data_IF_577079176360
#
_entry.id   IF_577079176360
#
_cell.length_a   1.000
_cell.length_b   1.000
_cell.length_c   1.000
_cell.angle_alpha   90.00
_cell.angle_beta   90.00
_cell.angle_gamma   90.00
#
_symmetry.space_group_name_H-M   'P 1'
#
loop_
_entity.id
_entity.type
_entity.pdbx_description
1 polymer ?
#
# COMPACT_ATOMS: atom_id res chain seq x y z
N UNK A 1 -23.29 13.15 -53.21
CA UNK A 1 -22.03 12.02 -52.09
C UNK A 1 -22.56 10.30 -52.54
N UNK A 2 -22.18 10.01 -53.52
CA UNK A 2 -22.04 8.46 -53.54
C UNK A 2 -21.53 7.95 -52.71
N UNK A 3 -22.51 7.06 -51.22
CA UNK A 3 -22.22 5.88 -50.87
C UNK A 3 -21.34 5.40 -51.23
N UNK A 4 -19.85 5.42 -50.18
CA UNK A 4 -18.86 4.38 -51.24
C UNK A 4 -19.00 2.70 -50.93
N UNK A 5 -20.00 2.47 -49.73
CA UNK A 5 -20.49 1.22 -49.61
C UNK A 5 -21.26 0.85 -50.93
N UNK A 6 -21.98 1.34 -50.75
CA UNK A 6 -22.83 1.35 -52.35
C UNK A 6 -22.21 0.68 -53.50
N UNK A 7 -21.46 1.78 -53.76
CA UNK A 7 -20.43 1.69 -55.23
C UNK A 7 -19.34 0.65 -54.79
N UNK A 8 -18.93 0.19 -53.98
CA UNK A 8 -18.53 -1.03 -53.75
C UNK A 8 -18.96 -2.37 -53.87
N UNK A 9 -20.43 -2.51 -53.26
CA UNK A 9 -20.96 -3.44 -53.63
C UNK A 9 -21.31 -3.76 -54.65
N UNK A 10 -21.73 -2.38 -55.64
CA UNK A 10 -21.97 -2.08 -57.31
C UNK A 10 -20.76 -2.76 -58.20
N UNK A 11 -20.06 -2.36 -58.06
CA UNK A 11 -18.20 -2.69 -58.87
C UNK A 11 -18.16 -3.82 -58.10
N UNK A 12 -18.25 -4.62 -57.11
CA UNK A 12 -18.27 -6.03 -56.91
C UNK A 12 -19.00 -6.72 -57.63
N UNK A 13 -20.35 -6.48 -57.78
CA UNK A 13 -21.33 -7.42 -58.67
C UNK A 13 -21.14 -7.42 -59.99
N UNK A 14 -20.59 -6.27 -60.33
CA UNK A 14 -20.19 -5.71 -62.02
C UNK A 14 -19.03 -6.77 -62.30
N UNK A 15 -17.66 -6.85 -61.19
CA UNK A 15 -17.00 -7.55 -61.61
C UNK A 15 -17.24 -9.08 -61.55
N UNK A 16 -18.19 -9.91 -60.57
CA UNK A 16 -18.12 -11.10 -60.29
C UNK A 16 -18.69 -11.73 -61.70
N UNK A 17 -20.26 -10.33 -62.50
CA UNK A 17 -20.97 -10.55 -63.42
C UNK A 17 -19.92 -10.59 -64.40
N UNK A 18 -18.56 -9.53 -64.88
CA UNK A 18 -17.82 -9.83 -66.07
C UNK A 18 -17.02 -10.98 -66.02
N UNK A 19 -16.61 -11.65 -64.38
CA UNK A 19 -15.45 -12.70 -64.61
C UNK A 19 -16.32 -13.99 -64.96
N UNK A 20 -17.72 -14.11 -65.07
CA UNK A 20 -18.50 -15.13 -65.14
C UNK A 20 -19.10 -15.41 -66.86
N UNK A 21 -19.53 -13.56 -67.55
CA UNK A 21 -19.36 -13.97 -69.04
C UNK A 21 -18.38 -14.18 -69.69
N UNK A 22 -16.83 -14.16 -68.94
CA UNK A 22 -15.57 -14.18 -70.33
C UNK A 22 -15.60 -15.63 -70.37
N UNK A 23 -15.91 -16.23 -68.87
CA UNK A 23 -15.44 -17.49 -69.28
C UNK A 23 -16.42 -18.62 -70.17
N UNK A 24 -17.78 -17.61 -71.07
CA UNK A 24 -18.29 -18.04 -71.59
C UNK A 24 -18.42 -17.55 -72.83
N UNK A 25 -17.01 -16.50 -73.24
CA UNK A 25 -16.66 -15.72 -74.33
C UNK A 25 -17.48 -14.83 -74.99
N UNK A 26 -18.22 -14.06 -74.00
CA UNK A 26 -18.78 -12.90 -74.05
C UNK A 26 -18.37 -11.64 -72.74
N UNK A 27 -19.04 -10.66 -72.80
CA UNK A 27 -18.39 -9.53 -72.16
C UNK A 27 -19.66 -9.14 -71.24
N UNK A 28 -19.52 -8.39 -70.47
CA UNK A 28 -20.47 -7.87 -69.22
C UNK A 28 -20.86 -6.24 -69.98
N UNK A 29 -21.65 -5.82 -69.91
CA UNK A 29 -22.72 -4.78 -70.17
C UNK A 29 -22.25 -3.77 -68.58
N UNK A 30 -22.95 -4.47 -67.93
CA UNK A 30 -22.42 -4.10 -66.21
C UNK A 30 -20.96 -3.68 -66.08
N UNK A 31 -20.69 -4.34 -66.27
CA UNK A 31 -19.04 -3.64 -66.09
C UNK A 31 -18.25 -2.29 -66.79
N UNK A 32 -18.84 -2.35 -68.01
CA UNK A 32 -18.41 -1.24 -69.30
C UNK A 32 -19.06 -0.15 -68.89
N UNK A 33 -20.32 0.07 -67.60
CA UNK A 33 -20.92 0.93 -67.14
C UNK A 33 -20.88 1.39 -65.71
N UNK A 34 -20.51 0.43 -64.84
CA UNK A 34 -19.81 0.23 -63.58
C UNK A 34 -18.59 0.97 -63.14
N UNK A 35 -17.36 0.25 -63.92
CA UNK A 35 -15.69 0.40 -64.03
C UNK A 35 -15.43 1.57 -64.76
N UNK A 36 -16.43 2.36 -64.47
CA UNK A 36 -16.04 4.02 -64.67
C UNK A 36 -14.56 4.78 -64.27
N UNK A 37 -13.59 5.37 -64.54
CA UNK A 37 -12.68 5.99 -64.27
C UNK A 37 -12.84 6.87 -63.06
N UNK A 38 -13.79 7.35 -62.74
CA UNK A 38 -14.53 8.19 -61.69
C UNK A 38 -14.89 7.37 -60.63
N UNK A 39 -15.16 6.09 -60.42
CA UNK A 39 -15.96 5.51 -60.04
C UNK A 39 -14.59 4.51 -58.86
N UNK A 40 -13.82 4.10 -59.94
CA UNK A 40 -12.40 3.44 -59.40
C UNK A 40 -11.62 4.49 -58.64
N UNK A 41 -11.29 6.26 -59.28
CA UNK A 41 -10.91 7.21 -58.62
C UNK A 41 -11.60 7.32 -57.38
N UNK A 42 -13.12 7.11 -57.26
CA UNK A 42 -13.55 7.43 -55.87
C UNK A 42 -13.53 6.42 -54.72
N UNK A 43 -13.67 4.75 -54.99
CA UNK A 43 -13.15 4.07 -54.51
C UNK A 43 -11.50 4.09 -53.71
N UNK A 44 -10.12 4.41 -54.71
CA UNK A 44 -9.45 4.53 -54.10
C UNK A 44 -8.62 5.69 -53.34
N UNK A 45 -9.67 6.84 -53.81
CA UNK A 45 -9.76 8.11 -52.45
C UNK A 45 -10.29 7.51 -50.98
N UNK A 46 -11.50 6.40 -51.23
CA UNK A 46 -11.80 6.37 -49.91
C UNK A 46 -11.15 5.36 -49.21
N UNK A 47 -10.45 4.47 -49.71
CA UNK A 47 -9.38 3.34 -49.43
C UNK A 47 -8.12 4.01 -48.46
N UNK A 48 -7.93 4.89 -49.58
CA UNK A 48 -6.63 6.05 -48.82
C UNK A 48 -6.78 6.55 -47.79
N UNK A 49 -7.73 7.59 -47.24
CA UNK A 49 -8.42 7.62 -46.32
C UNK A 49 -8.95 6.46 -45.20
N UNK A 50 -9.10 6.28 -45.49
CA UNK A 50 -9.74 4.79 -44.57
C UNK A 50 -8.31 3.78 -43.86
N UNK A 51 -7.63 3.70 -44.64
CA UNK A 51 -5.99 3.49 -44.47
C UNK A 51 -5.50 4.30 -43.64
N UNK A 52 -5.32 5.70 -43.82
CA UNK A 52 -4.93 6.90 -42.87
C UNK A 52 -5.77 6.66 -41.44
N UNK A 53 -7.08 6.72 -41.15
CA UNK A 53 -7.41 6.61 -40.42
C UNK A 53 -7.27 5.95 -39.84
N UNK A 54 -7.36 4.15 -40.27
CA UNK A 54 -6.46 2.97 -39.49
C UNK A 54 -5.17 3.13 -38.88
N UNK A 55 -4.38 3.81 -39.49
CA UNK A 55 -3.13 3.82 -39.09
C UNK A 55 -3.25 4.88 -37.96
N UNK A 56 -3.80 5.78 -37.74
CA UNK A 56 -3.49 7.08 -36.76
C UNK A 56 -4.18 6.48 -35.53
N UNK A 57 -5.36 5.81 -35.92
CA UNK A 57 -6.06 5.02 -34.66
C UNK A 57 -5.02 3.83 -33.81
N UNK A 58 -4.35 3.16 -34.45
CA UNK A 58 -3.32 2.09 -34.41
C UNK A 58 -2.29 3.16 -33.37
N UNK A 59 -1.59 4.13 -33.94
CA UNK A 59 -0.41 5.05 -33.74
C UNK A 59 -0.85 5.55 -32.04
N UNK A 60 -2.57 6.22 -32.44
CA UNK A 60 -2.73 6.84 -31.04
C UNK A 60 -3.25 5.06 -30.04
N UNK A 61 -4.10 4.07 -30.03
CA UNK A 61 -3.42 2.95 -29.34
C UNK A 61 -1.88 2.49 -29.12
N UNK A 62 -1.21 2.87 -29.44
CA UNK A 62 0.04 2.47 -29.24
C UNK A 62 0.79 3.21 -28.32
N UNK A 63 0.71 4.69 -28.25
CA UNK A 63 0.72 5.72 -27.52
C UNK A 63 -0.25 5.58 -26.05
N UNK A 64 -1.12 5.16 -26.07
CA UNK A 64 -2.05 4.84 -24.65
C UNK A 64 -1.73 3.28 -24.09
N UNK A 65 -1.07 2.80 -24.73
CA UNK A 65 -0.82 1.18 -23.89
C UNK A 65 0.72 1.52 -23.70
N UNK A 66 1.54 2.59 -24.16
CA UNK A 66 2.82 2.73 -23.68
C UNK A 66 2.44 3.40 -21.99
N UNK A 67 1.80 4.45 -22.01
CA UNK A 67 1.04 5.06 -21.17
C UNK A 67 0.91 4.40 -19.78
N UNK A 68 0.24 3.04 -20.46
CA UNK A 68 -0.60 2.65 -19.21
C UNK A 68 1.01 1.42 -18.90
N UNK A 69 1.82 1.21 -19.65
CA UNK A 69 2.89 0.57 -19.13
C UNK A 69 4.09 1.34 -18.07
N UNK A 70 3.90 2.42 -18.41
CA UNK A 70 4.83 3.42 -17.60
C UNK A 70 4.11 3.32 -16.28
N UNK A 71 2.54 3.56 -15.88
CA UNK A 71 1.69 3.57 -14.84
C UNK A 71 1.96 2.65 -14.15
N UNK A 72 1.79 1.25 -14.83
CA UNK A 72 2.19 -0.12 -14.27
C UNK A 72 3.33 -0.69 -13.73
N UNK A 73 4.50 0.33 -14.15
CA UNK A 73 5.73 0.43 -13.57
C UNK A 73 5.52 1.21 -12.63
N UNK A 74 5.06 1.92 -12.45
CA UNK A 74 5.31 3.42 -11.32
C UNK A 74 4.41 2.71 -10.09
N UNK A 75 2.97 1.94 -10.30
CA UNK A 75 2.43 1.52 -9.34
C UNK A 75 3.10 0.65 -8.91
N UNK A 76 4.17 -0.66 -9.29
CA UNK A 76 4.64 -1.60 -8.81
C UNK A 76 5.89 -1.21 -8.23
N UNK A 77 6.60 0.27 -8.50
CA UNK A 77 7.41 0.61 -7.73
C UNK A 77 7.05 1.53 -6.81
N UNK A 78 6.02 2.03 -6.52
CA UNK A 78 5.03 2.83 -5.14
C UNK A 78 4.59 1.89 -3.99
N UNK A 79 4.23 0.36 -4.58
CA UNK A 79 3.68 -0.76 -3.86
C UNK A 79 5.11 -1.03 -3.30
N UNK A 80 5.96 -1.59 -3.95
CA UNK A 80 7.13 -1.77 -3.22
C UNK A 80 7.54 -0.97 -2.10
N UNK A 81 7.63 0.23 -2.49
CA UNK A 81 8.15 1.25 -1.21
C UNK A 81 7.09 1.31 -0.07
N UNK A 82 5.74 1.22 -0.73
CA UNK A 82 4.93 1.73 0.65
C UNK A 82 3.83 0.19 0.82
N UNK A 83 4.34 -0.87 0.40
CA UNK A 83 3.38 -2.10 0.44
C UNK A 83 4.32 -2.84 2.05
N UNK A 84 3.53 -2.85 2.81
CA UNK A 84 3.73 -4.17 3.86
C UNK A 84 4.64 -4.39 4.72
N UNK A 85 5.83 -4.35 3.46
CA UNK A 85 7.19 -5.10 4.23
C UNK A 85 7.62 -3.68 6.00
N UNK A 86 7.59 -2.57 4.96
CA UNK A 86 8.48 -1.99 5.92
C UNK A 86 7.68 -1.14 7.05
N UNK A 87 5.89 -1.28 6.95
CA UNK A 87 5.10 -1.11 7.76
C UNK A 87 5.37 -2.07 8.85
N UNK A 88 5.33 -3.02 8.18
CA UNK A 88 4.96 -4.43 8.91
C UNK A 88 6.06 -4.44 9.85
N UNK A 89 7.17 -4.46 9.17
CA UNK A 89 8.41 -4.65 10.15
C UNK A 89 8.85 -3.32 11.35
N UNK A 90 8.43 -2.25 10.89
CA UNK A 90 8.28 -1.53 12.08
C UNK A 90 6.93 -1.50 12.68
N UNK A 91 6.02 -2.05 12.53
CA UNK A 91 5.09 -2.43 13.95
C UNK A 91 5.18 -3.49 14.56
N UNK A 92 6.33 -4.42 14.07
CA UNK A 92 6.37 -5.98 14.80
C UNK A 92 7.54 -5.45 15.59
N UNK A 93 8.41 -4.54 15.44
CA UNK A 93 9.73 -3.43 15.92
C UNK A 93 9.21 -2.94 17.44
N UNK A 94 7.97 -1.53 17.12
CA UNK A 94 7.41 -1.36 18.03
C UNK A 94 6.74 -2.70 18.81
N UNK A 95 5.76 -3.72 18.38
CA UNK A 95 5.60 -4.28 19.30
C UNK A 95 5.90 -5.31 20.26
N UNK A 96 7.76 -5.52 19.66
CA UNK A 96 8.69 -6.19 20.39
C UNK A 96 9.27 -5.24 21.43
N UNK A 97 9.63 -3.67 21.51
CA UNK A 97 9.69 -2.84 22.03
C UNK A 97 8.56 -2.69 23.11
N UNK A 98 7.38 -2.65 22.82
CA UNK A 98 6.29 -2.33 24.03
C UNK A 98 6.22 -3.49 25.02
N UNK A 99 6.69 -4.97 24.58
CA UNK A 99 6.35 -6.25 25.11
C UNK A 99 7.63 -6.01 26.54
N UNK A 100 8.91 -5.45 25.66
CA UNK A 100 10.18 -6.11 26.56
C UNK A 100 9.67 -4.51 27.82
N UNK A 101 9.05 -3.71 27.33
CA UNK A 101 8.88 -2.42 28.40
C UNK A 101 7.83 -2.85 29.40
N UNK A 102 6.93 -3.62 28.53
CA UNK A 102 5.82 -4.33 29.98
C UNK A 102 6.40 -4.90 30.45
N UNK A 103 7.38 -5.93 30.52
CA UNK A 103 8.33 -7.12 31.34
C UNK A 103 9.29 -5.92 32.37
N UNK A 104 9.44 -4.90 31.93
CA UNK A 104 10.54 -3.99 32.48
C UNK A 104 9.46 -3.45 33.82
N UNK A 105 8.39 -3.33 33.59
CA UNK A 105 7.06 -2.14 34.23
C UNK A 105 6.62 -3.97 35.53
N UNK A 106 6.25 -4.64 35.01
CA UNK A 106 6.58 -6.21 36.20
C UNK A 106 7.25 -6.27 36.91
N UNK A 107 8.94 -6.22 36.53
CA UNK A 107 10.05 -6.30 37.10
C UNK A 107 10.03 -5.32 38.47
N UNK A 108 9.95 -3.97 37.69
CA UNK A 108 9.59 -2.73 38.88
C UNK A 108 8.03 -2.83 40.17
N UNK A 109 7.93 -3.28 39.44
CA UNK A 109 6.66 -3.51 40.21
C UNK A 109 6.08 -4.49 41.82
N UNK A 110 7.11 -5.82 40.92
CA UNK A 110 7.78 -6.42 41.66
C UNK A 110 8.74 -6.37 42.79
N UNK A 111 9.81 -5.23 42.45
CA UNK A 111 11.09 -5.01 42.84
C UNK A 111 9.92 -3.98 44.31
N UNK A 112 9.53 -3.14 43.61
CA UNK A 112 8.41 -2.07 44.45
C UNK A 112 7.75 -2.89 45.61
N UNK A 113 7.25 -4.10 45.77
CA UNK A 113 6.12 -4.45 46.22
C UNK A 113 7.33 -5.29 47.18
N UNK A 114 7.86 -6.24 46.86
CA UNK A 114 9.26 -6.15 47.81
C UNK A 114 9.57 -5.33 48.87
N UNK A 115 10.06 -4.32 48.33
CA UNK A 115 10.69 -2.92 49.03
C UNK A 115 9.81 -2.06 50.08
N UNK A 116 8.85 -2.30 49.75
CA UNK A 116 7.43 -1.72 50.11
C UNK A 116 7.02 -2.66 51.72
N UNK A 117 7.66 -4.22 51.34
CA UNK A 117 7.39 -5.08 52.08
C UNK A 117 7.81 -5.67 53.43
N UNK A 118 9.50 -4.52 53.34
CA UNK A 118 10.65 -4.84 54.33
C UNK A 118 9.75 -3.78 55.18
N UNK A 119 10.60 -4.14 56.77
CA UNK A 119 10.43 -3.86 57.98
C UNK A 119 11.45 -3.89 58.84
N UNK A 120 11.84 -2.91 59.52
CA UNK A 120 12.76 -2.73 60.27
C UNK A 120 12.64 -3.35 61.48
N UNK A 121 13.58 -4.53 62.32
CA UNK A 121 13.56 -4.38 63.59
C UNK A 121 14.23 -3.43 64.40
N UNK A 122 13.60 -3.62 65.81
CA UNK A 122 14.21 -2.34 66.64
C UNK A 122 14.74 -3.16 67.80
N UNK A 123 15.65 -3.08 68.44
CA UNK A 123 16.09 -3.93 69.51
C UNK A 123 15.05 -3.06 70.48
N UNK A 124 14.69 -4.27 71.83
CA UNK A 124 14.19 -3.90 72.91
C UNK A 124 14.67 -2.38 73.45
N UNK A 125 13.60 -1.72 74.27
CA UNK A 125 14.04 -0.85 74.86
C UNK A 125 14.65 -1.13 75.97
N UNK A 126 15.44 -0.45 76.39
CA UNK A 126 16.02 -0.16 77.76
C UNK A 126 15.92 1.32 78.75
N UNK A 127 15.42 1.07 80.42
CA UNK A 127 15.88 1.76 81.22
C UNK A 127 17.16 2.41 81.60
N UNK A 128 17.68 3.66 81.26
CA UNK A 128 18.81 4.13 81.46
C UNK A 128 19.11 4.42 83.04
N UNK A 129 20.38 4.21 84.01
CA UNK A 129 20.33 4.28 85.01
C UNK A 129 21.19 6.03 85.00
N UNK A 130 21.23 6.76 86.15
CA UNK A 130 21.41 7.96 86.34
C UNK A 130 22.73 8.57 85.83
N UNK A 131 23.60 8.04 85.70
CA UNK A 131 25.27 7.91 85.36
C UNK A 131 25.73 7.62 83.71
N UNK A 132 25.52 8.20 82.94
CA UNK A 132 26.15 7.90 81.58
C UNK A 132 26.17 9.35 80.58
N UNK A 133 27.52 9.76 81.33
CA UNK A 133 28.00 11.15 80.71
C UNK A 133 28.95 10.48 79.06
N UNK A 134 28.41 10.90 78.58
CA UNK A 134 29.14 10.78 77.27
C UNK A 134 28.08 10.37 76.09
N UNK A 135 27.30 9.87 76.50
CA UNK A 135 26.30 8.85 75.51
C UNK A 135 24.71 9.99 74.57
N UNK A 136 24.34 9.61 73.37
CA UNK A 136 23.37 9.85 73.21
C UNK A 136 22.44 8.98 72.67
N UNK A 137 21.00 9.53 73.37
CA UNK A 137 20.10 8.36 73.52
C UNK A 137 18.78 9.05 72.86
N UNK A 138 17.86 8.57 72.48
CA UNK A 138 16.66 8.76 71.67
C UNK A 138 15.59 8.08 72.53
N UNK A 139 14.12 8.64 72.83
CA UNK A 139 13.47 7.44 73.27
C UNK A 139 12.49 6.97 72.67
N UNK A 140 12.44 5.76 72.59
CA UNK A 140 11.20 4.64 72.07
C UNK A 140 10.25 5.38 70.94
N UNK A 141 9.89 6.14 72.21
CA UNK A 141 8.11 6.55 71.61
C UNK A 141 8.52 7.09 70.02
N UNK A 142 9.74 8.59 70.33
CA UNK A 142 10.08 9.26 69.63
C UNK A 142 10.76 8.48 67.68
N UNK A 143 11.71 7.31 68.48
CA UNK A 143 12.20 6.88 67.09
C UNK A 143 10.91 5.98 66.40
N UNK A 144 10.00 5.30 67.11
CA UNK A 144 9.02 4.89 66.43
C UNK A 144 7.55 5.84 65.54
N UNK A 145 8.00 6.98 65.85
CA UNK A 145 6.94 8.63 65.65
C UNK A 145 7.80 8.79 64.08
N UNK A 146 9.18 9.05 64.92
CA UNK A 146 9.88 9.28 63.39
C UNK A 146 10.31 8.21 62.41
N UNK A 147 10.42 6.98 62.17
CA UNK A 147 9.94 5.84 61.03
C UNK A 147 8.82 6.00 60.67
N UNK A 148 7.76 5.92 61.43
CA UNK A 148 6.59 6.08 60.89
C UNK A 148 5.93 7.49 60.30
N UNK A 149 6.68 8.77 60.73
CA UNK A 149 6.29 9.37 59.75
C UNK A 149 6.83 9.61 58.62
N UNK A 150 8.23 8.99 58.31
CA UNK A 150 9.05 8.26 57.37
C UNK A 150 8.69 7.58 56.61
N UNK A 151 7.69 7.01 56.30
CA UNK A 151 6.76 5.89 56.34
C UNK A 151 7.25 4.44 56.09
N UNK A 152 8.47 4.36 57.12
CA UNK A 152 9.32 3.40 57.78
C UNK A 152 8.34 2.35 58.54
N UNK A 153 8.37 0.93 57.57
CA UNK A 153 7.71 -0.23 58.42
C UNK A 153 8.74 -0.84 59.34
N UNK A 154 8.46 -0.66 60.87
CA UNK A 154 8.91 -1.25 62.01
C UNK A 154 7.68 -2.82 62.53
N UNK A 155 9.03 -3.06 63.32
CA UNK A 155 8.48 -4.56 64.23
C UNK A 155 9.54 -4.40 65.76
N UNK A 156 9.04 -4.84 66.56
CA UNK A 156 10.06 -5.27 67.86
C UNK A 156 10.83 -6.52 67.21
N UNK A 157 11.78 -6.57 68.01
CA UNK A 157 12.87 -7.67 67.86
C UNK A 157 12.23 -9.53 68.54
#
# INVERSE_FOLDING_TARGET
MTDITELATVLRLAAESEIAYRAEGDTSDLWQDEASPDNVLALVEALEKAQRHANLTEAERQAYLGLISKRDERIAELEQKHCGGALMERELAHSQVINKLMSEIDNRDSRIAELESRSVKLPEPFKLAKSSSGLTYHYADEVNESLSAAGIKWEAE
#
